data_IF_743396588989
#
_entry.id   IF_743396588989
#
_cell.length_a   1.000
_cell.length_b   1.000
_cell.length_c   1.000
_cell.angle_alpha   90.00
_cell.angle_beta   90.00
_cell.angle_gamma   90.00
#
_symmetry.space_group_name_H-M   'P 1'
#
loop_
_entity.id
_entity.type
_entity.pdbx_description
1 polymer ?
#
# COMPACT_ATOMS: atom_id res chain seq x y z
N UNK A 1 17.92 33.92 66.49
CA UNK A 1 18.22 34.49 65.24
C UNK A 1 19.63 34.07 64.89
N UNK A 2 19.86 33.41 63.50
CA UNK A 2 21.00 33.46 63.15
C UNK A 2 20.77 31.36 62.21
N UNK A 3 20.44 31.27 61.78
CA UNK A 3 21.12 31.29 59.90
C UNK A 3 21.65 29.92 59.72
N UNK A 4 20.65 29.31 59.15
CA UNK A 4 21.07 27.36 58.03
C UNK A 4 21.43 28.17 56.25
N UNK A 5 22.81 27.85 56.30
CA UNK A 5 22.95 27.69 55.24
C UNK A 5 22.18 26.97 53.73
N UNK A 6 21.13 27.06 53.08
CA UNK A 6 20.48 26.08 51.84
C UNK A 6 21.52 25.69 51.24
N UNK A 7 22.20 24.87 50.97
CA UNK A 7 22.51 24.23 49.95
C UNK A 7 21.77 24.15 48.69
N UNK A 8 21.73 25.41 47.78
CA UNK A 8 21.02 24.91 46.28
C UNK A 8 22.11 24.27 45.40
N UNK A 9 21.68 22.56 45.32
CA UNK A 9 21.93 21.71 44.54
C UNK A 9 21.34 21.92 43.36
N UNK A 10 22.22 22.23 42.52
CA UNK A 10 21.97 22.75 40.61
C UNK A 10 21.64 21.51 40.42
N UNK A 11 20.52 20.66 39.96
CA UNK A 11 20.51 19.77 38.74
C UNK A 11 20.99 20.16 37.44
N UNK A 12 22.03 19.60 36.57
CA UNK A 12 22.04 19.98 35.72
C UNK A 12 21.04 18.73 35.21
N UNK A 13 20.42 19.14 34.11
CA UNK A 13 19.41 18.29 33.09
C UNK A 13 20.41 18.16 31.90
N UNK A 14 21.07 17.14 31.40
CA UNK A 14 21.66 16.60 30.54
C UNK A 14 20.00 16.75 29.73
N UNK A 15 19.81 17.48 28.83
CA UNK A 15 19.02 16.98 28.18
C UNK A 15 19.63 16.24 26.52
N UNK A 16 19.10 15.01 26.75
CA UNK A 16 20.23 14.12 25.64
C UNK A 16 19.13 14.73 24.25
N UNK A 17 19.40 14.77 22.78
CA UNK A 17 19.18 15.42 22.02
C UNK A 17 18.52 13.80 21.55
N UNK A 18 17.01 13.56 21.74
CA UNK A 18 16.37 12.64 20.75
C UNK A 18 16.67 13.07 19.67
N UNK A 19 17.30 12.00 19.26
CA UNK A 19 17.60 11.33 17.24
C UNK A 19 16.14 10.96 16.93
N UNK A 20 15.42 12.16 16.23
CA UNK A 20 14.30 11.76 15.74
C UNK A 20 15.12 11.10 14.45
N UNK A 21 14.26 9.75 14.37
CA UNK A 21 14.75 8.94 13.50
C UNK A 21 14.06 9.06 11.56
N UNK A 22 14.89 8.54 10.95
CA UNK A 22 14.05 8.83 9.95
C UNK A 22 12.70 8.60 9.40
N UNK A 23 12.03 8.61 8.35
CA UNK A 23 10.61 8.53 7.57
C UNK A 23 10.85 6.57 7.68
N UNK A 24 11.97 6.02 7.07
CA UNK A 24 12.50 5.04 6.65
C UNK A 24 12.25 3.80 8.00
N UNK A 25 13.32 5.06 9.17
CA UNK A 25 13.67 3.95 10.68
C UNK A 25 11.82 3.81 10.93
N UNK A 26 11.06 5.14 11.25
CA UNK A 26 10.08 4.92 12.00
C UNK A 26 9.08 4.27 11.35
N UNK A 27 8.91 4.01 10.21
CA UNK A 27 7.19 3.05 9.21
C UNK A 27 8.18 1.59 8.96
N UNK A 28 7.67 0.90 9.19
CA UNK A 28 7.49 -0.58 9.16
C UNK A 28 6.57 -1.03 8.29
N UNK A 29 6.89 -2.10 7.33
CA UNK A 29 6.33 -3.03 5.94
C UNK A 29 5.75 -4.14 6.64
N UNK A 30 4.65 -3.95 7.25
CA UNK A 30 4.03 -5.82 6.69
C UNK A 30 3.71 -6.66 5.42
N UNK A 31 3.42 -8.22 5.06
CA UNK A 31 3.28 -8.56 4.43
C UNK A 31 3.16 -8.31 3.26
N UNK A 32 4.43 -7.93 2.79
CA UNK A 32 4.77 -7.65 1.51
C UNK A 32 4.47 -8.52 0.56
N UNK A 33 3.78 -8.23 -0.89
CA UNK A 33 3.91 -9.13 -1.71
C UNK A 33 3.03 -8.18 -2.85
N UNK A 34 3.64 -9.79 -4.14
CA UNK A 34 3.38 -8.80 -5.73
C UNK A 34 2.03 -9.82 -6.19
N UNK A 35 1.33 -9.31 -7.11
CA UNK A 35 0.38 -10.10 -7.17
C UNK A 35 0.76 -11.03 -8.57
N UNK A 36 0.42 -12.18 -8.40
CA UNK A 36 0.88 -13.38 -9.87
C UNK A 36 -0.44 -12.81 -10.97
N UNK A 37 0.66 -12.49 -11.79
CA UNK A 37 -0.33 -12.18 -13.47
C UNK A 37 -0.05 -13.20 -14.33
N UNK A 38 -0.88 -13.94 -15.07
CA UNK A 38 -0.65 -14.25 -16.24
C UNK A 38 0.79 -13.87 -17.16
N UNK A 39 1.31 -15.11 -17.53
CA UNK A 39 2.85 -14.76 -18.48
C UNK A 39 2.38 -13.52 -19.82
N UNK A 40 3.22 -12.92 -19.74
CA UNK A 40 2.83 -11.92 -20.70
C UNK A 40 2.01 -10.84 -20.87
N UNK A 41 1.72 -10.73 -19.08
CA UNK A 41 1.30 -9.82 -18.79
C UNK A 41 2.19 -8.39 -18.10
N UNK A 42 2.21 -7.40 -19.06
CA UNK A 42 2.82 -6.45 -18.87
C UNK A 42 3.20 -5.45 -17.94
N UNK A 43 2.11 -5.67 -16.61
CA UNK A 43 2.32 -4.82 -15.67
C UNK A 43 1.56 -5.97 -14.32
N UNK A 44 2.26 -5.32 -12.97
CA UNK A 44 1.14 -6.02 -11.75
C UNK A 44 1.52 -5.02 -10.55
N UNK A 45 0.57 -5.33 -9.84
CA UNK A 45 0.48 -4.40 -8.28
C UNK A 45 1.37 -5.22 -7.17
N UNK A 46 1.72 -4.41 -6.38
CA UNK A 46 2.49 -4.05 -5.14
C UNK A 46 1.49 -4.03 -4.41
N UNK A 47 1.83 -4.84 -3.00
CA UNK A 47 0.60 -5.07 -1.92
C UNK A 47 1.22 -4.62 -0.69
N UNK A 48 1.42 -4.26 0.43
CA UNK A 48 1.63 -4.19 1.90
C UNK A 48 0.43 -3.41 2.92
N UNK A 49 1.11 -3.32 4.07
CA UNK A 49 0.43 -2.38 5.47
C UNK A 49 1.98 -1.47 5.82
N UNK A 50 1.79 -0.22 5.22
CA UNK A 50 2.52 0.66 6.24
C UNK A 50 2.47 0.91 7.59
N UNK A 51 2.80 0.60 8.09
CA UNK A 51 3.15 1.19 9.56
C UNK A 51 3.97 2.06 10.37
N UNK A 52 3.46 3.30 10.76
CA UNK A 52 4.03 5.17 11.26
C UNK A 52 4.08 4.13 13.01
N UNK A 53 5.61 4.63 13.50
CA UNK A 53 5.41 4.44 14.83
C UNK A 53 5.78 5.55 15.30
N UNK A 54 5.70 6.98 14.31
CA UNK A 54 6.37 8.52 15.04
C UNK A 54 4.72 8.97 15.64
N UNK A 55 5.32 9.93 16.34
CA UNK A 55 4.13 11.08 15.97
C UNK A 55 4.23 12.08 15.43
N UNK A 56 4.65 12.14 13.78
CA UNK A 56 4.35 12.74 12.99
C UNK A 56 3.81 12.25 11.56
N UNK A 57 3.41 12.59 10.92
CA UNK A 57 2.85 12.60 9.27
C UNK A 57 4.29 11.87 8.44
N UNK A 58 3.91 10.42 7.61
CA UNK A 58 5.34 10.73 6.89
C UNK A 58 4.24 10.40 5.53
N UNK A 59 5.03 10.12 4.46
CA UNK A 59 5.03 10.19 3.10
C UNK A 59 5.95 9.28 2.04
N UNK A 60 5.52 8.31 1.43
CA UNK A 60 6.38 7.38 0.22
C UNK A 60 5.62 8.39 -1.11
N UNK A 61 6.55 9.02 -1.78
CA UNK A 61 6.61 9.90 -2.80
C UNK A 61 7.11 9.03 -3.40
N UNK A 62 7.63 7.92 -3.96
CA UNK A 62 8.46 6.98 -4.72
C UNK A 62 8.63 5.82 -4.26
N UNK A 63 8.29 4.77 -5.32
CA UNK A 63 8.64 3.36 -4.90
C UNK A 63 9.83 3.43 -6.93
N UNK A 64 10.40 2.23 -5.80
CA UNK A 64 11.52 1.92 -7.38
C UNK A 64 12.03 -0.03 -7.18
N UNK A 65 11.72 -0.57 -8.27
CA UNK A 65 12.42 -1.97 -8.25
C UNK A 65 12.75 -2.48 -9.38
N UNK A 66 13.72 -3.45 -9.33
CA UNK A 66 14.76 -3.39 -10.74
C UNK A 66 13.71 -4.41 -11.25
N UNK A 67 12.52 -5.39 -10.80
CA UNK A 67 12.21 -6.11 -11.36
C UNK A 67 10.73 -5.65 -12.88
N UNK A 68 11.00 -4.14 -12.77
CA UNK A 68 10.43 -3.31 -13.80
C UNK A 68 10.54 -2.08 -14.48
N UNK A 69 10.57 -1.64 -15.77
CA UNK A 69 11.21 -0.45 -16.05
C UNK A 69 10.54 1.11 -15.55
N UNK A 70 9.31 0.68 -14.96
CA UNK A 70 8.13 1.62 -14.54
C UNK A 70 7.59 1.57 -13.16
N UNK A 71 7.88 2.20 -12.36
CA UNK A 71 7.18 2.15 -10.61
C UNK A 71 6.04 3.36 -10.94
N UNK A 72 5.42 2.89 -10.39
CA UNK A 72 4.04 3.98 -10.03
C UNK A 72 3.26 3.84 -9.13
N UNK A 73 2.89 4.79 -8.07
CA UNK A 73 1.99 4.64 -6.92
C UNK A 73 0.31 4.49 -7.31
N UNK A 74 -0.27 4.57 -7.21
CA UNK A 74 -1.88 4.33 -7.85
C UNK A 74 -2.80 4.36 -6.62
N UNK A 75 -3.84 4.77 -6.53
CA UNK A 75 -5.10 4.47 -5.91
C UNK A 75 -6.05 4.29 -6.72
N UNK A 76 -7.41 3.59 -6.05
CA UNK A 76 -8.60 3.81 -6.96
C UNK A 76 -9.65 4.74 -6.52
N UNK A 77 -10.25 5.18 -7.86
CA UNK A 77 -11.17 6.35 -7.32
C UNK A 77 -12.56 5.51 -8.19
N UNK A 78 -13.45 5.42 -7.38
CA UNK A 78 -15.11 5.62 -8.10
C UNK A 78 -15.31 6.55 -8.31
N UNK A 79 -15.33 6.89 -9.55
CA UNK A 79 -15.47 7.83 -10.91
C UNK A 79 -16.44 7.58 -11.30
N UNK A 80 -18.64 8.38 -10.69
CA UNK A 80 -19.89 7.96 -11.40
C UNK A 80 -20.02 6.31 -11.31
N UNK A 81 -19.58 5.54 -10.36
CA UNK A 81 -20.21 4.61 -10.72
C UNK A 81 -18.97 3.41 -10.96
N UNK A 82 -17.58 4.02 -11.45
CA UNK A 82 -16.71 3.05 -11.95
C UNK A 82 -15.47 3.04 -11.61
N UNK A 83 -15.04 2.20 -10.97
CA UNK A 83 -13.48 2.18 -10.31
C UNK A 83 -12.16 2.77 -11.26
N UNK A 84 -11.47 3.60 -11.08
CA UNK A 84 -10.42 3.89 -12.03
C UNK A 84 -9.21 3.74 -11.63
N UNK A 85 -7.82 2.89 -11.79
CA UNK A 85 -7.03 3.22 -11.44
C UNK A 85 -6.33 4.42 -11.76
N UNK A 86 -5.72 5.44 -10.81
CA UNK A 86 -5.19 6.73 -11.03
C UNK A 86 -3.91 6.71 -10.26
N UNK A 87 -2.88 7.29 -10.90
CA UNK A 87 -1.30 7.40 -10.10
C UNK A 87 -1.68 8.82 -9.20
N UNK A 88 -0.83 8.47 -7.87
CA UNK A 88 -0.87 9.39 -6.87
C UNK A 88 0.37 9.70 -6.63
N UNK A 89 0.74 10.95 -6.51
CA UNK A 89 1.88 12.07 -6.01
C UNK A 89 2.57 11.37 -5.00
N UNK A 90 2.16 10.92 -3.88
CA UNK A 90 2.24 10.56 -2.38
C UNK A 90 1.28 8.92 -1.65
N UNK A 91 1.99 8.77 -1.07
CA UNK A 91 1.24 7.91 0.00
C UNK A 91 1.51 8.24 1.83
N UNK A 92 0.03 8.77 1.72
CA UNK A 92 0.48 9.61 3.30
C UNK A 92 0.04 8.36 4.51
N UNK A 93 1.15 8.20 5.45
CA UNK A 93 0.98 7.42 6.23
C UNK A 93 0.83 8.40 7.77
N UNK A 94 -0.44 8.40 8.42
CA UNK A 94 -0.45 9.36 9.61
C UNK A 94 0.24 8.87 10.83
N UNK A 95 0.25 9.68 11.66
CA UNK A 95 1.52 9.44 13.55
C UNK A 95 0.66 8.44 13.76
N UNK A 96 1.18 7.76 14.39
CA UNK A 96 0.45 6.23 14.86
C UNK A 96 -0.39 5.65 14.31
N UNK A 97 -0.46 5.82 13.09
CA UNK A 97 -1.32 5.24 12.21
C UNK A 97 -0.77 4.46 11.36
N UNK A 98 -1.61 3.62 10.02
CA UNK A 98 -1.08 2.87 8.87
C UNK A 98 -1.80 3.53 7.23
N UNK A 99 -0.99 2.88 6.45
CA UNK A 99 -1.56 3.14 5.39
C UNK A 99 -1.74 1.60 4.44
N UNK A 100 -2.97 1.24 4.25
CA UNK A 100 -3.02 -0.43 3.71
C UNK A 100 -3.04 -0.46 2.52
N UNK A 101 -1.71 -0.54 1.21
CA UNK A 101 -1.83 -1.10 0.49
C UNK A 101 -2.66 -2.25 -0.52
N UNK A 102 -3.67 -2.41 -0.74
CA UNK A 102 -4.71 -3.62 -0.74
C UNK A 102 -5.01 -3.53 -2.73
N UNK A 103 -5.30 -4.58 -2.99
CA UNK A 103 -6.48 -4.81 -4.34
C UNK A 103 -7.42 -3.78 -3.97
N UNK A 104 -8.11 -3.01 -5.03
CA UNK A 104 -8.73 -2.43 -5.01
C UNK A 104 -8.90 -0.58 -4.40
N UNK A 105 -7.55 -0.39 -3.68
CA UNK A 105 -7.53 0.72 -3.12
C UNK A 105 -5.69 1.26 -3.46
N UNK A 106 -5.17 1.85 -2.77
CA UNK A 106 -3.40 2.02 -2.77
C UNK A 106 -2.71 1.22 -3.35
N UNK A 107 -2.28 0.84 -4.24
CA UNK A 107 -1.16 0.01 -4.51
C UNK A 107 0.22 0.92 -5.51
N UNK A 108 1.72 -0.24 -5.32
CA UNK A 108 2.50 0.22 -6.00
C UNK A 108 2.31 -0.91 -7.64
N UNK A 109 1.89 0.29 -8.75
CA UNK A 109 2.00 -0.37 -9.89
C UNK A 109 3.39 -0.72 -10.63
N UNK A 110 4.13 -1.74 -10.88
CA UNK A 110 5.12 -2.38 -11.37
C UNK A 110 4.50 -2.49 -13.21
N UNK A 111 5.41 -1.47 -13.60
CA UNK A 111 4.72 -1.27 -15.36
C UNK A 111 6.30 -1.50 -16.15
N UNK A 112 6.01 -2.42 -17.36
CA UNK A 112 6.69 -3.33 -18.19
C UNK A 112 8.19 -3.97 -17.27
N UNK A 113 7.02 -5.52 -16.82
CA UNK A 113 8.17 -5.88 -15.93
C UNK A 113 9.32 -6.70 -16.92
N UNK A 114 10.50 -6.96 -16.61
CA UNK A 114 11.77 -7.28 -17.33
C UNK A 114 11.27 -8.67 -17.87
N UNK A 115 11.23 -9.78 -16.73
CA UNK A 115 10.74 -10.94 -17.22
C UNK A 115 9.46 -11.33 -16.36
N UNK A 116 8.71 -12.73 -16.82
CA UNK A 116 7.62 -13.10 -16.59
C UNK A 116 7.73 -13.30 -14.59
N UNK A 117 7.01 -13.18 -14.11
CA UNK A 117 7.00 -13.83 -12.42
C UNK A 117 6.47 -15.03 -12.21
N UNK A 118 6.89 -15.79 -11.01
CA UNK A 118 6.77 -17.10 -11.19
C UNK A 118 6.02 -16.86 -9.38
N UNK A 119 5.18 -17.92 -9.15
CA UNK A 119 4.73 -17.78 -7.53
C UNK A 119 6.06 -17.77 -6.65
N UNK A 120 5.93 -17.70 -5.50
CA UNK A 120 7.45 -17.59 -4.28
C UNK A 120 8.55 -16.79 -5.23
N UNK A 121 8.55 -16.03 -6.14
CA UNK A 121 9.50 -14.78 -6.33
C UNK A 121 9.72 -14.06 -5.46
N UNK A 122 10.90 -13.40 -5.12
CA UNK A 122 10.97 -12.47 -4.22
C UNK A 122 11.13 -10.90 -5.05
N UNK A 123 10.42 -9.93 -5.09
CA UNK A 123 10.36 -8.82 -5.81
C UNK A 123 11.14 -7.90 -5.05
N UNK A 124 12.35 -7.18 -5.21
CA UNK A 124 12.79 -6.15 -4.73
C UNK A 124 12.02 -4.61 -5.03
N UNK A 125 11.84 -4.10 -3.54
CA UNK A 125 11.14 -2.67 -3.89
C UNK A 125 12.09 -1.68 -2.56
N UNK A 126 11.92 -0.68 -3.79
CA UNK A 126 12.25 0.35 -2.90
C UNK A 126 11.39 1.47 -2.37
N UNK A 127 11.01 2.14 -1.12
CA UNK A 127 10.30 3.09 -0.76
C UNK A 127 11.27 4.17 -0.99
N UNK A 128 10.93 5.06 -1.52
CA UNK A 128 11.28 6.94 -0.64
C UNK A 128 10.73 7.51 -0.44
N UNK A 129 10.89 8.02 0.92
CA UNK A 129 10.29 8.86 2.07
C UNK A 129 10.19 10.14 1.25
N UNK A 130 9.76 11.44 1.84
CA UNK A 130 9.66 12.72 1.99
C UNK A 130 10.62 13.40 2.39
N UNK A 131 11.37 12.61 3.05
CA UNK A 131 13.01 13.27 3.32
C UNK A 131 13.86 12.75 3.24
N UNK A 132 13.89 11.89 1.96
CA UNK A 132 14.92 11.17 0.97
C UNK A 132 15.35 9.80 1.84
N UNK A 133 15.01 9.81 3.13
CA UNK A 133 15.46 8.40 3.31
C UNK A 133 14.18 7.48 2.34
N UNK A 134 15.33 6.07 2.37
CA UNK A 134 14.55 4.67 1.95
C UNK A 134 14.41 3.77 2.85
N UNK A 135 13.63 2.83 2.08
CA UNK A 135 13.21 1.43 2.53
C UNK A 135 13.13 0.95 1.74
N UNK A 136 14.29 -0.93 1.55
CA UNK A 136 14.03 -1.62 1.20
C UNK A 136 13.05 -2.42 1.38
N UNK A 137 12.08 -3.24 0.04
CA UNK A 137 11.46 -4.29 1.08
C UNK A 137 10.90 -5.36 -0.29
N UNK A 138 11.24 -6.85 0.63
CA UNK A 138 11.61 -7.67 -0.20
C UNK A 138 9.82 -8.58 -0.24
N UNK A 139 8.89 -8.81 -1.80
CA UNK A 139 7.94 -8.58 -1.62
C UNK A 139 7.75 -9.75 -2.14
N UNK A 140 6.80 -11.04 -1.54
CA UNK A 140 6.38 -12.18 -2.46
C UNK A 140 5.65 -12.57 -3.70
N UNK A 141 5.78 -12.65 -4.99
CA UNK A 141 4.34 -12.93 -5.49
C UNK A 141 3.77 -14.00 -4.98
N UNK A 142 2.66 -13.72 -4.83
CA UNK A 142 1.76 -14.74 -5.20
C UNK A 142 -0.15 -14.60 -5.25
N UNK A 143 -0.37 -15.52 -5.39
CA UNK A 143 -1.79 -15.74 -6.00
C UNK A 143 -2.76 -15.18 -5.29
N UNK A 144 -3.11 -13.83 -5.64
CA UNK A 144 -4.61 -13.34 -5.20
C UNK A 144 -5.48 -14.04 -5.60
N UNK A 145 -5.98 -14.48 -4.57
CA UNK A 145 -7.73 -14.93 -4.69
C UNK A 145 -8.78 -14.36 -4.69
N UNK A 146 -8.93 -13.74 -5.81
CA UNK A 146 -9.78 -12.22 -6.19
C UNK A 146 -11.51 -13.22 -5.36
N UNK A 147 -11.49 -12.33 -4.22
CA UNK A 147 -12.80 -12.19 -3.57
C UNK A 147 -13.37 -10.94 -4.76
N UNK A 148 -13.80 -11.63 -6.20
CA UNK A 148 -14.71 -11.10 -6.87
C UNK A 148 -16.29 -10.94 -5.85
N UNK A 149 -16.80 -9.83 -5.50
CA UNK A 149 -18.06 -9.63 -5.34
C UNK A 149 -18.90 -9.66 -6.78
N UNK A 150 -18.63 -11.31 -7.16
CA UNK A 150 -19.47 -11.73 -8.82
C UNK A 150 -21.33 -10.97 -8.02
N UNK A 151 -21.37 -9.43 -8.34
CA UNK A 151 -22.67 -9.28 -8.34
C UNK A 151 -23.36 -11.02 -9.24
N UNK A 152 -24.30 -11.45 -8.50
CA UNK A 152 -24.95 -12.61 -9.18
C UNK A 152 -25.49 -11.94 -10.86
N UNK A 153 -24.81 -12.93 -11.87
CA UNK A 153 -25.98 -12.88 -12.68
C UNK A 153 -27.32 -12.96 -11.96
N UNK A 154 -28.71 -11.98 -12.23
CA UNK A 154 -29.67 -11.94 -11.79
C UNK A 154 -29.83 -13.33 -13.09
N UNK A 155 -30.96 -13.83 -12.05
CA UNK A 155 -32.09 -14.61 -13.00
C UNK A 155 -32.72 -14.49 -13.57
N UNK A 156 -32.78 -14.07 -14.88
CA UNK A 156 -33.59 -13.23 -15.85
C UNK A 156 -34.59 -14.94 -16.16
N UNK A 157 -35.88 -15.60 -15.67
CA UNK A 157 -36.39 -16.68 -15.68
C UNK A 157 -37.02 -16.72 -17.24
N UNK A 158 -36.11 -17.35 -17.94
CA UNK A 158 -36.67 -17.94 -19.37
C UNK A 158 -38.15 -18.09 -19.85
N UNK A 159 -39.35 -16.77 -19.57
CA UNK A 159 -41.02 -16.90 -19.90
C UNK A 159 -40.81 -18.66 -20.67
N UNK A 160 -41.59 -19.47 -20.13
CA UNK A 160 -42.29 -20.53 -20.62
C UNK A 160 -42.96 -19.93 -22.01
N UNK A 161 -43.02 -20.50 -22.54
CA UNK A 161 -43.85 -20.53 -24.42
C UNK A 161 -45.40 -20.68 -23.97
N UNK A 162 -46.21 -19.93 -24.32
CA UNK A 162 -47.66 -19.95 -24.22
C UNK A 162 -48.31 -20.17 -25.94
N UNK A 163 -48.35 -21.42 -26.05
CA UNK A 163 -49.09 -21.59 -27.67
C UNK A 163 -50.59 -21.37 -27.66
N UNK A 164 -50.51 -20.35 -28.10
CA UNK A 164 -52.04 -20.22 -28.33
C UNK A 164 -52.81 -20.33 -29.99
N UNK A 165 -53.37 -22.23 -29.60
CA UNK A 165 -54.30 -22.63 -30.48
C UNK A 165 -55.26 -21.77 -30.32
N UNK A 166 -55.60 -20.46 -31.64
CA UNK A 166 -57.22 -20.87 -31.63
C UNK A 166 -57.72 -20.82 -33.36
N UNK A 167 -58.38 -22.28 -33.49
CA UNK A 167 -59.42 -22.54 -34.24
C UNK A 167 -60.68 -21.15 -34.71
N UNK A 168 -60.88 -20.55 -35.05
CA UNK A 168 -61.64 -20.74 -36.32
C UNK A 168 -61.85 -20.00 -37.83
#
# INVERSE_FOLDING_TARGET
>A
MKFVPTLLAAALVVAAPAFAGSAADAVTVADPYVRLVPPGQPATGAFFVLKNSDDKDHKVLKAESSAAKVTELHTHLNEGGMMKMRPVKDIEIKAKGEAELKPGSLHVMLINLNKPLKEGDSIPLKLIFEDNSSKEVSATVRKIQAEMPMGKPADMPMGKGEMMHHHH
#
